data_IF_969660190869
#
_entry.id   IF_969660190869
#
_cell.length_a   1.000
_cell.length_b   1.000
_cell.length_c   1.000
_cell.angle_alpha   90.00
_cell.angle_beta   90.00
_cell.angle_gamma   90.00
#
_symmetry.space_group_name_H-M   'P 1'
#
loop_
_entity.id
_entity.type
_entity.pdbx_description
1 polymer ?
#
# COMPACT_ATOMS: atom_id res chain seq x y z
N UNK A 1 7.87 -0.47 10.18
CA UNK A 1 8.57 -0.16 8.25
C UNK A 1 10.07 -0.46 8.77
N UNK A 2 10.51 -1.46 7.55
CA UNK A 2 11.66 -1.71 8.37
C UNK A 2 12.76 -0.34 7.69
N UNK A 3 13.78 -0.86 9.01
CA UNK A 3 14.61 0.17 9.03
C UNK A 3 15.47 0.78 7.58
N UNK A 4 15.69 -0.27 6.42
CA UNK A 4 16.25 0.41 5.20
C UNK A 4 15.44 0.84 4.14
N UNK A 5 13.81 0.99 4.76
CA UNK A 5 13.04 1.92 3.90
C UNK A 5 13.31 3.39 3.60
N UNK A 6 13.60 3.60 2.15
CA UNK A 6 13.31 5.00 2.15
C UNK A 6 12.51 5.83 1.58
N UNK A 7 11.70 6.81 2.37
CA UNK A 7 10.75 7.73 3.03
C UNK A 7 10.78 9.05 2.28
N UNK A 8 10.11 9.47 0.80
CA UNK A 8 10.37 10.93 0.24
C UNK A 8 9.21 11.99 0.53
N UNK A 9 9.91 12.91 0.65
CA UNK A 9 8.88 14.07 1.54
C UNK A 9 7.49 13.93 1.09
N UNK A 10 6.69 14.09 1.94
CA UNK A 10 5.30 14.52 2.06
C UNK A 10 4.38 13.08 1.65
N UNK A 11 4.96 11.88 1.96
CA UNK A 11 4.77 10.95 2.19
C UNK A 11 3.34 10.41 3.32
N UNK A 12 2.64 10.03 3.29
CA UNK A 12 1.08 9.78 4.30
C UNK A 12 1.50 8.17 5.20
N UNK A 13 1.34 7.86 5.88
CA UNK A 13 1.98 6.49 6.07
C UNK A 13 0.34 6.61 7.27
N UNK A 14 -0.93 5.98 7.04
CA UNK A 14 -1.57 6.01 8.19
C UNK A 14 -2.34 4.27 8.38
N UNK A 15 -2.75 4.07 9.64
CA UNK A 15 -2.97 3.14 10.16
C UNK A 15 -1.81 1.97 10.07
N UNK A 16 -2.57 0.77 10.24
CA UNK A 16 -1.24 -0.55 10.09
C UNK A 16 -0.33 -1.33 9.04
N UNK A 17 0.36 -0.08 8.77
CA UNK A 17 1.27 -0.39 7.04
C UNK A 17 2.31 -0.79 7.54
N UNK A 18 2.79 -2.02 6.56
CA UNK A 18 4.40 -2.60 6.84
C UNK A 18 4.70 -2.58 5.43
N UNK A 19 6.03 -1.95 5.94
CA UNK A 19 6.80 -1.74 4.53
C UNK A 19 7.96 -2.90 4.82
N UNK A 20 8.27 -3.35 3.64
CA UNK A 20 9.55 -4.14 3.91
C UNK A 20 10.80 -3.71 3.65
N UNK A 21 12.21 -4.30 3.29
CA UNK A 21 13.40 -4.10 3.17
C UNK A 21 13.87 -3.30 2.15
N UNK A 22 14.40 -1.99 2.06
CA UNK A 22 14.79 -1.43 0.81
C UNK A 22 13.91 -1.05 -0.33
N UNK A 23 12.68 -1.07 -0.12
CA UNK A 23 11.34 -0.50 -0.84
C UNK A 23 11.78 1.35 -0.39
N UNK A 24 11.06 1.58 -1.61
CA UNK A 24 11.25 3.12 -2.10
C UNK A 24 10.23 3.71 -2.00
N UNK A 25 9.46 4.60 -1.46
CA UNK A 25 8.34 5.60 -1.42
C UNK A 25 8.42 6.73 -1.88
N UNK A 26 7.83 6.94 -2.81
CA UNK A 26 9.00 8.18 -3.17
C UNK A 26 7.66 9.56 -3.02
N UNK A 27 7.89 10.86 -3.63
CA UNK A 27 6.88 11.71 -2.72
C UNK A 27 5.79 12.32 -3.03
N UNK A 28 5.19 12.04 -2.26
CA UNK A 28 3.16 12.67 -2.21
C UNK A 28 2.16 11.23 -2.12
N UNK A 29 3.13 9.80 -1.86
CA UNK A 29 2.32 8.62 -1.89
C UNK A 29 1.63 8.78 -0.53
N UNK A 30 0.31 7.99 -0.84
CA UNK A 30 -0.46 7.67 0.06
C UNK A 30 -0.94 6.44 0.33
N UNK A 31 0.00 5.69 1.52
CA UNK A 31 -0.33 4.46 2.36
C UNK A 31 -0.81 4.27 3.56
N UNK A 32 -2.18 3.40 3.39
CA UNK A 32 -3.07 3.12 4.34
C UNK A 32 -3.81 1.88 4.75
N UNK A 33 -4.49 1.86 5.81
CA UNK A 33 -5.11 0.42 6.08
C UNK A 33 -4.08 -0.83 6.37
N UNK A 34 -4.60 -1.62 7.00
CA UNK A 34 -3.85 -2.72 6.69
C UNK A 34 -3.19 -3.56 5.63
N UNK A 35 -1.78 -2.58 5.19
CA UNK A 35 -1.22 -2.75 3.90
C UNK A 35 0.08 -3.25 4.08
N UNK A 36 0.40 -4.08 3.22
CA UNK A 36 1.52 -5.10 3.80
C UNK A 36 2.57 -5.15 2.08
N UNK A 37 3.58 -4.21 2.28
CA UNK A 37 4.65 -4.25 0.66
C UNK A 37 5.63 -4.82 1.00
N UNK A 38 6.29 -5.57 0.14
CA UNK A 38 7.40 -6.43 0.77
C UNK A 38 8.21 -5.77 0.40
N UNK A 39 9.71 -6.32 -0.10
CA UNK A 39 11.20 -6.28 -0.20
C UNK A 39 11.45 -5.13 -1.39
N UNK A 40 11.74 -4.44 -1.50
CA UNK A 40 12.63 -3.65 -3.11
C UNK A 40 11.80 -2.99 -4.21
N UNK A 41 10.36 -2.47 -3.54
CA UNK A 41 9.56 -2.05 -4.22
C UNK A 41 9.61 -0.86 -4.45
N UNK A 42 9.47 -0.24 -5.37
CA UNK A 42 9.56 1.13 -5.84
C UNK A 42 8.22 1.91 -5.82
N UNK A 43 7.23 2.48 -5.03
CA UNK A 43 6.07 3.42 -5.02
C UNK A 43 6.52 4.82 -5.40
N UNK A 44 5.94 4.80 -6.80
CA UNK A 44 5.77 6.19 -7.34
C UNK A 44 4.64 7.63 -6.87
N UNK A 45 5.12 8.69 -6.84
CA UNK A 45 4.49 9.51 -6.48
C UNK A 45 3.32 9.69 -6.46
N UNK A 46 2.50 10.21 -5.43
CA UNK A 46 1.20 10.23 -5.56
C UNK A 46 0.41 9.02 -5.61
N UNK A 47 1.09 7.79 -5.77
CA UNK A 47 0.15 6.62 -5.67
C UNK A 47 -0.67 6.36 -3.97
N UNK A 48 -1.85 5.71 -4.14
CA UNK A 48 -3.01 5.74 -2.92
C UNK A 48 -2.91 3.80 -2.75
N UNK A 49 -2.23 3.52 -2.15
CA UNK A 49 -2.41 2.05 -1.86
C UNK A 49 -2.92 1.75 -0.34
N UNK A 50 -3.95 0.78 -0.73
CA UNK A 50 -4.75 0.33 0.79
C UNK A 50 -5.87 0.96 1.07
N UNK A 51 -6.30 2.30 0.46
CA UNK A 51 -7.63 2.61 0.72
C UNK A 51 -8.56 1.65 0.70
N UNK A 52 -9.90 2.24 0.89
CA UNK A 52 -11.53 1.54 1.58
C UNK A 52 -11.53 1.08 0.02
N UNK A 53 -12.19 0.08 -0.51
CA UNK A 53 -12.81 -0.19 -1.69
C UNK A 53 -13.66 0.77 -2.33
N UNK A 54 -14.04 1.16 -3.58
CA UNK A 54 -15.30 1.78 -4.13
C UNK A 54 -16.35 0.98 -3.94
N UNK A 55 -16.39 -0.10 -3.55
CA UNK A 55 -18.07 -1.23 -3.53
C UNK A 55 -19.09 -0.37 -2.61
N UNK A 56 -19.98 0.01 -2.92
CA UNK A 56 -21.00 0.29 -2.53
C UNK A 56 -21.26 -0.72 -1.04
N UNK A 57 -21.08 -1.52 -1.06
CA UNK A 57 -21.77 -2.34 -0.15
C UNK A 57 -20.78 -2.62 0.99
N UNK A 58 -19.31 -2.11 0.37
CA UNK A 58 -18.57 -2.10 1.82
C UNK A 58 -18.99 -0.95 3.11
N UNK A 59 -18.93 -1.43 4.06
CA UNK A 59 -19.38 -1.33 5.41
C UNK A 59 -18.39 -1.15 6.54
N UNK A 60 -16.88 -1.32 5.90
CA UNK A 60 -15.85 -0.68 6.85
C UNK A 60 -15.03 -2.50 7.22
N UNK A 61 -15.44 -3.24 6.62
CA UNK A 61 -15.27 -4.73 7.00
C UNK A 61 -13.73 -4.79 7.06
N UNK A 62 -13.19 -5.52 8.34
CA UNK A 62 -11.69 -5.66 8.25
C UNK A 62 -10.93 -6.51 7.02
N UNK A 63 -10.08 -5.40 6.39
CA UNK A 63 -10.09 -5.95 4.78
C UNK A 63 -8.48 -5.45 4.95
N UNK A 64 -7.45 -6.33 3.99
CA UNK A 64 -5.98 -6.06 3.81
C UNK A 64 -6.25 -5.52 1.99
N UNK A 65 -4.53 -5.05 1.80
CA UNK A 65 -3.80 -4.62 0.57
C UNK A 65 -2.66 -5.81 0.76
N UNK A 66 -1.80 -6.54 0.01
CA UNK A 66 -0.77 -7.14 0.00
C UNK A 66 -0.12 -7.01 -1.01
N UNK A 67 1.37 -6.44 -1.38
CA UNK A 67 1.98 -6.24 -2.40
C UNK A 67 3.29 -7.01 -2.11
N UNK A 68 3.87 -8.24 -2.83
CA UNK A 68 4.87 -8.54 -3.17
C UNK A 68 6.40 -7.73 -2.96
N UNK A 69 7.15 -8.65 -3.81
CA UNK A 69 8.76 -7.61 -3.41
C UNK A 69 9.44 -7.53 -5.18
N UNK A 70 10.08 -6.33 -5.31
CA UNK A 70 10.94 -5.76 -6.74
C UNK A 70 9.44 -5.38 -7.61
N UNK A 71 8.29 -4.81 -7.38
CA UNK A 71 7.11 -4.40 -8.05
C UNK A 71 7.62 -2.71 -8.26
N UNK A 72 7.18 -2.00 -9.24
CA UNK A 72 6.96 -0.79 -9.41
C UNK A 72 5.92 -0.12 -9.74
N UNK A 73 4.93 0.30 -9.16
CA UNK A 73 3.67 0.89 -8.80
C UNK A 73 4.03 2.33 -9.13
N UNK A 74 3.46 2.67 -10.54
CA UNK A 74 4.06 3.99 -11.00
C UNK A 74 2.91 4.97 -10.30
N UNK A 75 3.23 6.69 -11.14
CA UNK A 75 2.24 7.65 -10.64
C UNK A 75 1.07 7.67 -10.68
N UNK A 76 0.39 8.20 -9.29
CA UNK A 76 -1.41 8.26 -9.84
C UNK A 76 -1.61 6.38 -9.32
N UNK A 77 -1.33 5.65 -9.52
CA UNK A 77 -1.49 4.22 -9.33
C UNK A 77 -2.16 4.25 -8.16
N UNK A 78 -3.87 3.48 -8.39
CA UNK A 78 -4.76 3.63 -6.90
C UNK A 78 -4.60 1.96 -6.75
N UNK A 79 -4.35 1.54 -5.85
CA UNK A 79 -4.74 0.13 -5.13
C UNK A 79 -5.43 -0.11 -3.82
N UNK A 80 -6.86 -0.60 -3.65
CA UNK A 80 -7.65 -0.44 -2.58
C UNK A 80 -7.63 -1.88 -2.27
N UNK A 81 -7.70 -2.07 -0.94
CA UNK A 81 -7.81 -3.38 -0.22
C UNK A 81 -9.00 -4.05 -0.55
N UNK A 82 -9.38 -5.10 0.00
CA UNK A 82 -10.26 -6.16 -0.13
C UNK A 82 -11.55 -5.40 0.10
N UNK A 83 -12.93 -6.23 -0.03
CA UNK A 83 -14.71 -5.82 -0.12
C UNK A 83 -14.90 -6.64 1.14
N UNK A 84 -14.26 -8.08 1.25
CA UNK A 84 -15.36 -9.45 2.07
C UNK A 84 -14.41 -9.27 3.93
N UNK A 85 -14.98 -9.41 4.66
CA UNK A 85 -14.20 -9.64 5.76
C UNK A 85 -13.33 -10.79 5.44
N UNK A 86 -12.01 -10.13 6.00
CA UNK A 86 -10.94 -11.26 6.05
C UNK A 86 -10.19 -11.17 4.84
N UNK A 87 -10.72 -10.33 3.66
CA UNK A 87 -9.97 -11.05 2.53
C UNK A 87 -9.22 -9.75 2.23
N UNK A 88 -7.95 -9.85 1.22
CA UNK A 88 -7.12 -9.10 0.71
C UNK A 88 -7.03 -8.81 -0.56
N UNK A 89 -6.38 -7.94 -1.19
CA UNK A 89 -6.09 -7.50 -2.71
C UNK A 89 -4.30 -7.79 -2.51
N UNK A 90 -4.22 -8.64 -3.57
CA UNK A 90 -3.21 -9.42 -3.52
C UNK A 90 -2.18 -9.07 -4.63
N UNK A 91 -1.08 -8.37 -4.90
CA UNK A 91 -0.27 -8.38 -6.21
C UNK A 91 1.10 -9.21 -5.77
N UNK A 92 1.58 -9.73 -7.11
CA UNK A 92 2.76 -10.82 -6.80
C UNK A 92 4.15 -10.04 -6.92
N UNK A 93 5.03 -10.32 -7.62
CA UNK A 93 6.55 -9.86 -7.45
C UNK A 93 6.80 -9.39 -8.74
#
# INVERSE_FOLDING_TARGET
LDPSVAIGPYVVIEGPVVIGPRTRVLAGAYLTGATEIGADNVIHPHAVLGHEPQDLAYAGAPTGLRIGDRNVVREHSEVHRGTEPETRTEIGD
#
